data_IF_160213491796
#
_entry.id   IF_160213491796
#
_cell.length_a   1.000
_cell.length_b   1.000
_cell.length_c   1.000
_cell.angle_alpha   90.00
_cell.angle_beta   90.00
_cell.angle_gamma   90.00
#
_symmetry.space_group_name_H-M   'P 1'
#
loop_
_entity.id
_entity.type
_entity.pdbx_description
1 polymer ?
#
# COMPACT_ATOMS: atom_id res chain seq x y z
N UNK A 1 -24.30 -1.35 -3.08
CA UNK A 1 -24.32 -0.24 -4.49
C UNK A 1 -25.09 0.43 -5.53
N UNK A 2 -26.27 -0.38 -5.67
CA UNK A 2 -27.07 -0.24 -5.83
C UNK A 2 -27.88 0.12 -5.32
N UNK A 3 -28.35 -0.28 -4.39
CA UNK A 3 -29.74 -0.07 -2.90
C UNK A 3 -29.28 1.47 -2.73
N UNK A 4 -28.21 1.64 -2.52
CA UNK A 4 -27.14 3.28 -2.28
C UNK A 4 -27.15 3.87 -3.36
N UNK A 5 -27.44 3.70 -4.52
CA UNK A 5 -27.25 5.00 -5.79
C UNK A 5 -25.99 4.94 -5.79
N UNK A 6 -24.46 3.99 -6.07
CA UNK A 6 -23.39 3.93 -5.89
C UNK A 6 -23.38 3.13 -7.18
N UNK A 7 -22.33 3.82 -7.89
CA UNK A 7 -21.63 3.13 -9.33
C UNK A 7 -20.29 3.05 -9.14
N UNK A 8 -20.13 1.72 -9.60
CA UNK A 8 -18.81 1.56 -9.90
C UNK A 8 -17.94 2.03 -10.75
N UNK A 9 -16.78 2.52 -11.13
CA UNK A 9 -16.07 3.35 -12.46
C UNK A 9 -15.85 1.92 -13.15
N UNK A 10 -16.26 1.35 -14.32
CA UNK A 10 -15.09 0.29 -14.14
C UNK A 10 -14.44 0.74 -15.06
N UNK A 11 -13.99 1.53 -15.58
CA UNK A 11 -12.49 2.02 -15.89
C UNK A 11 -11.70 1.73 -14.84
N UNK A 12 -12.12 1.50 -13.76
CA UNK A 12 -11.32 1.52 -12.13
C UNK A 12 -11.36 -0.18 -12.03
N UNK A 13 -12.56 -0.81 -12.22
CA UNK A 13 -12.74 -1.79 -11.70
C UNK A 13 -11.34 -3.51 -12.54
N UNK A 14 -10.97 -4.09 -11.80
CA UNK A 14 -9.99 -5.15 -12.68
C UNK A 14 -10.88 -6.59 -11.98
N UNK A 15 -10.54 -7.27 -12.96
CA UNK A 15 -11.79 -8.50 -12.89
C UNK A 15 -10.99 -9.85 -13.17
N UNK A 16 -11.34 -11.12 -12.35
CA UNK A 16 -10.08 -11.84 -12.50
C UNK A 16 -8.82 -12.47 -12.88
N UNK A 17 -8.02 -11.39 -12.16
CA UNK A 17 -6.81 -11.21 -11.34
C UNK A 17 -6.51 -11.92 -10.15
N UNK A 18 -5.01 -12.83 -10.82
CA UNK A 18 -4.53 -13.71 -9.54
C UNK A 18 -4.20 -12.38 -7.96
N UNK A 19 -3.65 -11.69 -8.55
CA UNK A 19 -2.99 -10.58 -7.56
C UNK A 19 -3.59 -9.29 -7.71
N UNK A 20 -3.94 -8.29 -6.43
CA UNK A 20 -4.52 -6.88 -6.80
C UNK A 20 -3.71 -6.00 -5.58
N UNK A 21 -3.51 -5.04 -6.03
CA UNK A 21 -2.87 -3.67 -5.54
C UNK A 21 -3.49 -3.18 -4.75
N UNK A 22 -4.17 -3.22 -3.42
CA UNK A 22 -5.18 -2.22 -2.70
C UNK A 22 -4.52 -1.80 -1.16
N UNK A 23 -4.80 -0.23 -0.88
CA UNK A 23 -4.10 0.54 -0.08
C UNK A 23 -2.69 0.46 0.11
N UNK A 24 -1.57 0.08 -0.54
CA UNK A 24 -0.51 -0.26 -0.81
C UNK A 24 -0.08 -1.33 -0.04
N UNK A 25 -1.16 -2.38 -0.24
CA UNK A 25 -1.00 -3.95 -0.16
C UNK A 25 -1.37 -4.51 -1.45
N UNK A 26 -0.31 -5.67 -1.36
CA UNK A 26 -0.59 -7.06 -2.19
C UNK A 26 -1.68 -7.92 -1.53
N UNK A 27 -2.77 -8.49 -2.67
CA UNK A 27 -3.64 -9.11 -2.36
C UNK A 27 -3.52 -10.54 -3.09
N UNK A 28 -2.85 -11.59 -2.71
CA UNK A 28 -2.95 -12.78 -3.87
C UNK A 28 -3.78 -13.91 -2.70
N UNK A 29 -3.90 -15.37 -3.17
CA UNK A 29 -4.16 -16.59 -2.85
C UNK A 29 -3.65 -17.15 -1.63
N UNK A 30 -2.30 -16.44 -1.41
CA UNK A 30 -1.42 -16.63 -0.32
C UNK A 30 -2.01 -15.58 0.91
N UNK A 31 -2.32 -14.81 0.68
CA UNK A 31 -3.17 -13.43 1.77
C UNK A 31 -2.60 -12.37 1.29
N UNK A 32 -2.81 -11.71 2.19
CA UNK A 32 -1.77 -9.80 2.31
C UNK A 32 -0.50 -9.63 2.43
N UNK A 33 -0.07 -8.73 1.75
CA UNK A 33 1.74 -8.89 1.79
C UNK A 33 2.04 -7.41 1.08
N UNK A 34 3.04 -7.03 1.98
CA UNK A 34 3.46 -5.39 2.02
C UNK A 34 3.93 -5.11 0.44
N UNK A 35 3.44 -4.40 0.21
CA UNK A 35 3.80 -3.84 -1.37
C UNK A 35 5.52 -3.94 -1.80
N UNK A 36 5.95 -4.53 -2.53
CA UNK A 36 7.55 -5.30 -2.59
C UNK A 36 8.32 -3.51 -2.54
N UNK A 37 7.39 -2.83 -3.56
CA UNK A 37 8.38 -1.32 -3.40
C UNK A 37 8.67 -0.97 -2.06
N UNK A 38 7.40 -0.96 -1.20
CA UNK A 38 7.95 -0.05 0.02
C UNK A 38 8.94 -0.54 0.72
N UNK A 39 9.36 -2.66 0.41
CA UNK A 39 10.19 -3.51 1.29
C UNK A 39 11.35 -2.44 0.57
N UNK A 40 11.45 -2.63 -0.63
CA UNK A 40 12.78 -1.91 -1.36
C UNK A 40 13.19 -0.84 -0.67
N UNK A 41 11.95 -0.11 -1.19
CA UNK A 41 12.25 1.61 -0.35
C UNK A 41 13.01 1.73 1.22
N UNK A 42 12.47 0.92 1.89
CA UNK A 42 12.84 0.83 3.47
C UNK A 42 14.37 0.12 3.25
N UNK A 43 14.45 -0.96 2.45
CA UNK A 43 16.04 -1.60 2.57
C UNK A 43 17.26 -0.56 1.91
N UNK A 44 16.56 0.47 0.75
CA UNK A 44 17.80 1.22 0.24
C UNK A 44 17.44 2.58 0.74
N UNK A 45 16.80 2.87 1.79
CA UNK A 45 16.88 3.97 3.02
C UNK A 45 17.98 4.24 3.12
N UNK A 46 19.12 4.84 3.03
CA UNK A 46 20.53 5.46 3.80
C UNK A 46 20.27 6.30 4.90
N UNK A 47 20.87 5.81 5.76
CA UNK A 47 20.72 6.82 7.03
C UNK A 47 20.54 7.84 7.33
N UNK A 48 19.07 8.06 8.32
CA UNK A 48 19.05 9.85 8.37
C UNK A 48 19.62 10.20 8.70
N UNK A 49 19.92 11.32 8.22
CA UNK A 49 21.61 12.54 9.23
C UNK A 49 20.63 13.85 9.53
N UNK A 50 19.39 13.98 9.58
CA UNK A 50 18.51 15.13 9.88
C UNK A 50 17.33 15.10 10.89
N UNK A 51 17.05 15.02 11.89
CA UNK A 51 15.74 15.26 12.71
C UNK A 51 14.63 14.94 11.89
N UNK A 52 14.59 16.21 10.87
CA UNK A 52 13.33 15.60 9.68
C UNK A 52 12.88 14.26 8.63
N UNK A 53 14.79 13.92 7.94
CA UNK A 53 14.56 12.50 7.73
C UNK A 53 14.31 11.13 8.96
N UNK A 54 14.55 11.67 9.97
CA UNK A 54 13.97 10.71 11.28
C UNK A 54 12.46 10.54 11.45
N UNK A 55 11.69 11.88 11.75
CA UNK A 55 10.69 12.14 11.68
C UNK A 55 9.99 11.27 10.36
N UNK A 56 10.17 11.65 9.30
CA UNK A 56 9.31 10.79 8.13
C UNK A 56 9.70 9.56 8.29
N UNK A 57 11.04 9.04 8.75
CA UNK A 57 11.04 7.55 9.05
C UNK A 57 10.41 6.63 10.05
N UNK A 58 10.05 7.52 10.94
CA UNK A 58 9.27 7.15 12.16
C UNK A 58 7.73 7.31 11.69
N UNK A 59 7.04 8.08 10.73
CA UNK A 59 6.31 8.09 10.49
C UNK A 59 5.28 7.13 9.54
N UNK A 60 6.38 6.59 8.59
CA UNK A 60 6.44 5.52 7.56
C UNK A 60 6.06 4.04 7.97
N UNK A 61 6.53 4.10 9.52
CA UNK A 61 6.16 2.83 10.56
C UNK A 61 5.01 2.99 11.32
N UNK A 62 4.67 4.38 11.75
CA UNK A 62 3.39 4.46 12.58
C UNK A 62 2.47 4.38 11.61
N UNK A 63 2.17 4.47 10.74
CA UNK A 63 0.82 5.07 9.60
C UNK A 63 0.59 3.49 8.86
N UNK A 64 1.59 2.48 8.51
CA UNK A 64 1.65 1.51 7.55
C UNK A 64 1.16 0.21 8.13
N UNK A 65 0.33 0.34 9.19
CA UNK A 65 0.14 -0.90 10.33
C UNK A 65 -1.28 -0.60 10.55
N UNK A 66 -2.15 0.23 10.56
CA UNK A 66 -3.62 -0.30 10.17
C UNK A 66 -4.74 0.08 9.47
#
# INVERSE_FOLDING_TARGET
>A
LKKEELYAKFSKCEFWIPKVQFLGHVIDSQGIHVDPAKIEFVKDWSSPKSPTEIRQFLGLGITGDS
#
